data_IF_506494404849
#
_entry.id   IF_506494404849
#
_cell.length_a   1.000
_cell.length_b   1.000
_cell.length_c   1.000
_cell.angle_alpha   90.00
_cell.angle_beta   90.00
_cell.angle_gamma   90.00
#
_symmetry.space_group_name_H-M   'P 1'
#
loop_
_entity.id
_entity.type
_entity.pdbx_description
1 polymer ?
#
# COMPACT_ATOMS: atom_id res chain seq x y z
N UNK A 1 17.79 -45.53 -26.93
CA UNK A 1 16.89 -44.62 -25.83
C UNK A 1 17.25 -43.67 -25.67
N UNK A 2 16.93 -42.00 -26.22
CA UNK A 2 17.33 -40.76 -25.81
C UNK A 2 16.18 -40.64 -25.02
N UNK A 3 16.10 -40.20 -23.66
CA UNK A 3 15.17 -39.55 -22.63
C UNK A 3 15.45 -38.13 -22.95
N UNK A 4 14.46 -37.35 -23.76
CA UNK A 4 14.60 -35.80 -23.66
C UNK A 4 13.75 -35.32 -22.02
N UNK A 5 14.44 -34.48 -21.45
CA UNK A 5 14.20 -33.80 -20.33
C UNK A 5 12.94 -32.94 -20.38
N UNK A 6 11.77 -33.36 -20.42
CA UNK A 6 10.60 -32.74 -20.85
C UNK A 6 10.86 -31.41 -19.43
N UNK A 7 11.57 -30.03 -20.24
CA UNK A 7 11.34 -28.78 -19.68
C UNK A 7 9.47 -28.68 -18.72
N UNK A 8 9.57 -28.87 -17.53
CA UNK A 8 8.01 -28.37 -16.68
C UNK A 8 8.20 -27.12 -17.40
N UNK A 9 7.21 -26.51 -17.61
CA UNK A 9 6.56 -24.93 -17.85
C UNK A 9 5.68 -24.83 -17.00
N UNK A 10 6.49 -24.27 -15.29
CA UNK A 10 5.86 -23.54 -14.39
C UNK A 10 4.97 -22.21 -15.11
N UNK A 11 3.83 -22.63 -15.10
CA UNK A 11 2.42 -21.76 -15.48
C UNK A 11 2.26 -20.98 -14.17
N UNK A 12 3.19 -19.73 -14.71
CA UNK A 12 2.72 -18.68 -13.87
C UNK A 12 1.03 -18.02 -13.59
N UNK A 13 0.69 -18.57 -12.54
CA UNK A 13 -0.65 -18.19 -11.93
C UNK A 13 -0.19 -17.17 -11.33
N UNK A 14 0.08 -15.84 -11.95
CA UNK A 14 -0.09 -14.78 -11.36
C UNK A 14 -1.17 -14.24 -10.95
N UNK A 15 -1.64 -13.74 -9.84
CA UNK A 15 -2.34 -13.16 -8.93
C UNK A 15 -3.70 -12.92 -10.06
N UNK A 16 -4.44 -13.00 -9.95
CA UNK A 16 -6.04 -12.97 -10.46
C UNK A 16 -6.00 -11.45 -9.78
N UNK A 17 -6.16 -10.75 -11.19
CA UNK A 17 -5.95 -8.59 -10.60
C UNK A 17 -7.53 -8.77 -10.23
N UNK A 18 -8.41 -9.45 -10.46
CA UNK A 18 -10.06 -9.66 -10.16
C UNK A 18 -10.07 -9.71 -8.30
N UNK A 19 -9.48 -10.76 -7.85
CA UNK A 19 -9.33 -10.79 -6.67
C UNK A 19 -9.01 -9.78 -5.54
N UNK A 20 -7.47 -8.98 -6.21
CA UNK A 20 -7.03 -7.60 -5.78
C UNK A 20 -8.32 -6.69 -5.82
N UNK A 21 -8.97 -6.71 -6.78
CA UNK A 21 -10.25 -6.05 -7.33
C UNK A 21 -11.36 -6.01 -6.22
N UNK A 22 -11.79 -7.08 -5.79
CA UNK A 22 -12.76 -7.48 -5.16
C UNK A 22 -12.43 -7.04 -3.72
N UNK A 23 -11.25 -7.42 -3.59
CA UNK A 23 -10.94 -6.89 -1.70
C UNK A 23 -11.01 -5.89 -1.68
N UNK A 24 -10.51 -4.45 -2.79
CA UNK A 24 -10.37 -3.37 -2.64
C UNK A 24 -11.89 -2.77 -2.75
N UNK A 25 -12.73 -3.47 -2.98
CA UNK A 25 -14.33 -2.96 -3.08
C UNK A 25 -14.98 -3.55 -1.80
N UNK A 26 -14.38 -4.22 -1.30
CA UNK A 26 -14.71 -4.62 0.26
C UNK A 26 -14.13 -3.83 1.01
N UNK A 27 -13.50 -2.87 0.96
CA UNK A 27 -13.12 -2.05 1.77
C UNK A 27 -11.72 -2.53 2.66
N UNK A 28 -10.46 -3.17 2.73
CA UNK A 28 -9.84 -4.03 2.41
C UNK A 28 -8.60 -2.79 2.10
N UNK A 29 -7.81 -2.89 3.07
CA UNK A 29 -6.80 -1.53 2.40
C UNK A 29 -5.35 -2.48 2.25
N UNK A 30 -4.55 -1.83 1.41
CA UNK A 30 -3.71 -2.81 0.76
C UNK A 30 -2.42 -3.39 1.76
N UNK A 31 -2.54 -3.48 2.98
CA UNK A 31 -1.33 -3.91 3.78
C UNK A 31 -2.43 -5.47 4.10
N UNK A 32 -3.50 -5.43 4.61
CA UNK A 32 -4.39 -6.65 4.36
C UNK A 32 -4.28 -7.41 3.15
N UNK A 33 -5.05 -6.72 1.95
CA UNK A 33 -4.38 -7.54 1.00
C UNK A 33 -3.21 -8.40 0.71
N UNK A 34 -2.10 -7.39 1.48
CA UNK A 34 -0.33 -8.32 1.26
C UNK A 34 -0.37 -9.26 1.95
N UNK A 35 -0.68 -9.14 3.13
CA UNK A 35 -0.81 -9.98 4.53
C UNK A 35 -1.98 -11.72 3.91
N UNK A 36 -3.10 -11.44 3.41
CA UNK A 36 -4.09 -12.16 2.97
C UNK A 36 -3.52 -13.49 1.71
N UNK A 37 -2.65 -12.23 0.62
CA UNK A 37 -2.31 -12.44 -0.55
C UNK A 37 -1.11 -13.69 0.19
N UNK A 38 -0.48 -13.07 0.54
CA UNK A 38 1.30 -13.98 1.31
C UNK A 38 0.71 -15.02 2.22
N UNK A 39 -0.55 -15.16 2.60
CA UNK A 39 -0.64 -16.04 3.55
C UNK A 39 -1.10 -17.33 2.63
N UNK A 40 -1.55 -16.90 1.15
CA UNK A 40 -2.44 -18.30 -0.10
C UNK A 40 -0.81 -18.63 -0.67
N UNK A 41 0.22 -18.10 -0.21
CA UNK A 41 1.23 -18.50 -0.62
C UNK A 41 2.05 -17.69 -2.32
N UNK A 42 1.23 -16.27 -2.76
CA UNK A 42 1.84 -15.79 -3.85
C UNK A 42 3.08 -15.01 -3.10
N UNK A 43 4.32 -14.45 -3.90
CA UNK A 43 4.89 -13.69 -3.96
C UNK A 43 5.10 -12.33 -3.42
N UNK A 44 5.57 -11.47 -2.87
CA UNK A 44 5.65 -9.98 -2.89
C UNK A 44 5.32 -9.45 -4.01
N UNK A 45 6.62 -9.71 -5.18
CA UNK A 45 6.42 -9.58 -6.34
C UNK A 45 5.29 -9.66 -7.28
N UNK A 46 4.63 -10.74 -7.16
CA UNK A 46 3.08 -11.03 -7.89
C UNK A 46 2.46 -9.81 -7.64
N UNK A 47 2.45 -10.06 -6.03
CA UNK A 47 1.42 -9.11 -4.88
C UNK A 47 1.41 -7.70 -5.46
N UNK A 48 2.71 -7.23 -5.72
CA UNK A 48 2.88 -5.53 -6.20
C UNK A 48 2.46 -5.49 -7.16
N UNK A 49 2.97 -6.42 -8.58
CA UNK A 49 2.18 -6.56 -10.00
C UNK A 49 0.62 -6.11 -9.68
N UNK A 50 0.20 -7.23 -9.30
CA UNK A 50 -1.38 -7.42 -9.24
C UNK A 50 -2.14 -6.06 -8.54
N UNK A 51 -1.61 -5.84 -7.68
CA UNK A 51 -2.01 -4.10 -6.82
C UNK A 51 -1.98 -3.22 -7.96
N UNK A 52 -0.87 -2.63 -8.74
CA UNK A 52 -0.92 -2.14 -9.52
C UNK A 52 -1.67 -2.06 -10.32
N UNK A 53 -1.50 -3.44 -11.18
CA UNK A 53 -2.95 -3.75 -12.59
C UNK A 53 -4.12 -3.36 -11.70
N UNK A 54 -4.62 -3.31 -10.73
CA UNK A 54 -5.93 -3.38 -10.35
C UNK A 54 -6.22 -1.85 -9.89
N UNK A 55 -5.04 -0.85 -9.50
CA UNK A 55 -4.95 0.49 -9.40
C UNK A 55 -5.29 0.75 -10.95
N UNK A 56 -4.81 0.53 -11.99
CA UNK A 56 -5.06 0.75 -13.26
C UNK A 56 -6.15 0.40 -13.59
N UNK A 57 -6.54 -0.81 -13.53
CA UNK A 57 -8.07 -0.92 -13.81
C UNK A 57 -8.95 -0.84 -13.32
N UNK A 58 -9.11 -0.46 -11.92
CA UNK A 58 -9.89 0.32 -11.23
C UNK A 58 -10.17 1.78 -11.46
N UNK A 59 -9.34 2.50 -11.83
CA UNK A 59 -9.30 3.84 -12.26
C UNK A 59 -9.52 3.94 -14.03
N UNK A 60 -9.65 3.14 -14.61
CA UNK A 60 -10.52 2.61 -16.25
C UNK A 60 -11.99 2.49 -15.56
N UNK A 61 -12.46 3.47 -15.19
CA UNK A 61 -14.28 3.52 -15.65
C UNK A 61 -14.65 4.30 -16.77
N UNK A 62 -15.63 3.38 -17.34
CA UNK A 62 -16.02 4.31 -18.78
C UNK A 62 -16.51 5.27 -18.68
N UNK A 63 -16.71 6.02 -20.03
CA UNK A 63 -17.08 7.43 -19.87
C UNK A 63 -18.40 7.32 -19.15
N UNK A 64 -18.37 8.72 -18.49
CA UNK A 64 -19.44 9.42 -17.75
C UNK A 64 -20.52 9.14 -19.10
N UNK A 65 -21.51 8.58 -18.98
CA UNK A 65 -23.02 8.35 -18.80
C UNK A 65 -23.64 9.74 -18.07
N UNK A 66 -24.57 10.78 -18.53
CA UNK A 66 -25.13 11.78 -17.61
C UNK A 66 -26.24 10.81 -16.73
N UNK A 67 -25.93 10.56 -15.51
CA UNK A 67 -27.09 10.20 -14.96
C UNK A 67 -27.56 11.22 -13.87
N UNK A 68 -28.78 11.46 -14.51
CA UNK A 68 -29.53 12.21 -13.59
C UNK A 68 -29.37 12.05 -12.19
N UNK A 69 -28.45 13.20 -11.14
CA UNK A 69 -29.36 13.37 -9.79
C UNK A 69 -30.74 13.47 -9.47
N UNK A 70 -31.05 12.20 -8.76
CA UNK A 70 -32.29 11.85 -8.20
C UNK A 70 -32.22 12.77 -7.08
N UNK A 71 -32.83 13.68 -6.96
CA UNK A 71 -32.41 14.20 -4.97
C UNK A 71 -32.72 13.86 -4.23
N UNK A 72 -31.81 13.83 -3.40
CA UNK A 72 -31.94 13.49 -2.03
C UNK A 72 -32.99 14.38 -1.02
N UNK A 73 -34.61 13.58 -0.42
CA UNK A 73 -35.31 14.08 0.26
C UNK A 73 -34.59 14.31 1.70
N UNK A 74 -34.80 15.54 2.28
CA UNK A 74 -35.04 15.87 3.09
C UNK A 74 -35.00 14.94 4.55
N UNK A 75 -34.52 15.40 5.49
CA UNK A 75 -34.82 15.38 7.11
C UNK A 75 -33.41 14.44 8.05
N UNK A 76 -32.87 14.85 9.17
CA UNK A 76 -32.87 15.18 9.82
C UNK A 76 -31.73 16.14 10.78
N UNK A 77 -32.65 17.26 10.87
CA UNK A 77 -31.53 17.93 12.34
C UNK A 77 -30.85 17.10 13.49
N UNK A 78 -30.08 17.62 14.20
CA UNK A 78 -29.36 17.19 14.51
C UNK A 78 -28.45 18.19 15.65
N UNK A 79 -29.23 19.63 16.12
CA UNK A 79 -28.46 20.62 17.27
C UNK A 79 -28.29 19.22 18.10
N UNK A 80 -26.78 18.71 18.67
CA UNK A 80 -26.71 18.27 19.88
C UNK A 80 -25.21 17.96 19.67
N UNK A 81 -24.53 18.62 20.81
CA UNK A 81 -23.27 18.37 21.00
C UNK A 81 -23.20 17.02 21.90
N UNK A 82 -21.84 16.58 21.77
CA UNK A 82 -21.22 15.27 22.57
C UNK A 82 -21.60 13.42 21.84
N UNK A 83 -20.52 13.16 21.29
CA UNK A 83 -19.83 11.86 21.88
C UNK A 83 -18.92 11.57 20.36
N UNK A 84 -17.97 11.82 20.80
CA UNK A 84 -16.64 11.23 20.08
C UNK A 84 -16.59 9.48 19.91
N UNK A 85 -16.31 8.47 19.03
CA UNK A 85 -16.73 7.31 19.24
C UNK A 85 -15.51 7.21 19.65
N UNK A 86 -15.26 6.61 20.48
CA UNK A 86 -15.06 5.62 21.50
C UNK A 86 -13.61 5.09 21.03
N UNK A 87 -12.88 5.26 20.28
CA UNK A 87 -11.64 4.16 19.83
C UNK A 87 -11.58 2.66 20.80
N UNK A 88 -11.91 1.93 20.13
CA UNK A 88 -11.15 0.79 20.99
C UNK A 88 -10.24 0.31 21.61
N UNK A 89 -9.87 0.01 22.68
CA UNK A 89 -8.80 0.11 23.58
C UNK A 89 -8.01 -1.19 22.63
N UNK A 90 -6.81 -0.83 21.92
CA UNK A 90 -5.71 -1.97 22.29
C UNK A 90 -5.54 -2.48 22.59
N UNK A 91 -5.81 -3.90 21.93
CA UNK A 91 -5.41 -5.35 22.77
C UNK A 91 -4.36 -5.34 23.53
N UNK A 92 -3.84 -5.32 24.58
CA UNK A 92 -2.89 -5.71 25.67
C UNK A 92 -2.27 -6.27 24.45
N UNK A 93 -0.94 -5.67 24.40
CA UNK A 93 0.14 -6.98 23.80
C UNK A 93 1.21 -7.13 24.93
N UNK A 94 -0.16 -8.69 25.20
CA UNK A 94 0.85 -9.30 25.99
C UNK A 94 2.23 -9.68 25.85
N UNK A 95 3.70 -9.63 26.25
CA UNK A 95 4.55 -9.72 26.16
C UNK A 95 5.08 -10.73 26.78
N UNK A 96 4.24 -11.93 25.96
CA UNK A 96 4.93 -13.46 26.19
C UNK A 96 5.14 -14.24 24.98
N UNK A 97 6.15 -14.85 25.28
CA UNK A 97 6.33 -15.79 24.54
C UNK A 97 7.02 -15.53 23.30
N UNK A 98 8.39 -14.92 23.21
CA UNK A 98 9.16 -14.79 21.94
C UNK A 98 9.69 -16.03 21.89
N UNK A 99 9.37 -16.96 20.44
CA UNK A 99 9.61 -18.13 19.80
C UNK A 99 11.20 -18.62 20.03
N UNK A 100 11.67 -19.25 20.58
CA UNK A 100 12.87 -19.83 20.70
C UNK A 100 13.59 -20.00 19.22
N UNK A 101 15.20 -18.79 19.28
CA UNK A 101 15.43 -19.05 18.33
C UNK A 101 16.33 -20.37 18.04
N UNK A 102 16.21 -20.62 16.56
CA UNK A 102 17.05 -22.51 16.49
C UNK A 102 18.34 -22.06 17.22
N UNK A 103 18.70 -23.06 18.06
CA UNK A 103 20.18 -22.81 18.53
C UNK A 103 20.93 -23.40 17.60
N UNK A 104 22.12 -22.61 17.36
CA UNK A 104 23.13 -23.22 16.61
C UNK A 104 23.89 -24.08 17.18
N UNK A 105 23.95 -25.48 15.87
CA UNK A 105 24.65 -27.06 17.00
C UNK A 105 25.69 -26.45 16.92
N UNK A 106 26.71 -26.35 18.23
CA UNK A 106 27.86 -26.46 18.14
C UNK A 106 28.22 -27.84 17.62
N UNK A 107 29.37 -27.77 16.95
CA UNK A 107 29.98 -29.24 16.36
C UNK A 107 30.11 -29.67 17.73
N UNK A 108 29.58 -31.15 17.72
CA UNK A 108 30.50 -31.38 19.75
C UNK A 108 31.78 -32.77 18.61
N UNK A 109 32.61 -32.42 19.13
CA UNK A 109 33.56 -32.89 18.30
C UNK A 109 33.84 -34.42 18.91
N UNK A 110 33.19 -35.37 18.91
CA UNK A 110 33.65 -36.83 19.32
C UNK A 110 34.85 -37.15 19.07
N UNK A 111 35.84 -36.86 20.07
CA UNK A 111 36.96 -37.63 19.81
C UNK A 111 37.06 -39.02 20.38
N UNK A 112 37.00 -40.16 19.32
CA UNK A 112 37.65 -41.52 19.65
C UNK A 112 38.34 -41.99 21.13
N UNK A 113 38.24 -42.41 21.79
CA UNK A 113 39.30 -43.02 22.79
C UNK A 113 40.55 -44.13 22.08
N UNK A 114 41.60 -43.25 22.27
CA UNK A 114 42.74 -44.47 21.53
C UNK A 114 43.49 -45.48 22.82
N UNK A 115 42.85 -46.60 22.67
CA UNK A 115 43.79 -47.76 23.74
C UNK A 115 45.01 -47.28 23.37
N UNK A 116 45.61 -47.60 25.02
CA UNK A 116 47.11 -47.02 25.61
C UNK A 116 47.85 -48.65 24.93
N UNK A 117 48.94 -48.57 24.38
CA UNK A 117 49.64 -49.39 23.83
C UNK A 117 50.46 -49.91 25.33
N UNK A 118 51.03 -50.84 25.66
CA UNK A 118 52.51 -50.70 26.72
C UNK A 118 53.42 -50.14 26.37
N UNK A 119 54.21 -49.96 27.28
CA UNK A 119 55.39 -49.23 27.15
C UNK A 119 56.82 -50.19 26.66
N UNK A 120 57.75 -49.80 25.59
CA UNK A 120 58.72 -50.83 25.39
C UNK A 120 59.63 -50.45 26.02
N UNK A 121 60.71 -50.81 26.62
CA UNK A 121 61.78 -50.29 27.58
C UNK A 121 62.88 -49.85 26.78
N UNK A 122 64.18 -49.60 27.02
CA UNK A 122 64.74 -48.59 26.78
C UNK A 122 65.87 -48.97 26.32
N UNK A 123 65.88 -48.57 24.82
CA UNK A 123 67.14 -48.89 23.94
C UNK A 123 67.78 -47.42 23.72
N UNK A 124 68.78 -47.11 23.92
CA UNK A 124 69.92 -46.73 24.19
C UNK A 124 70.23 -46.02 22.20
N UNK A 125 70.21 -44.30 22.81
CA UNK A 125 71.08 -43.30 21.52
C UNK A 125 70.49 -43.57 20.19
N UNK A 126 70.24 -42.64 19.90
CA UNK A 126 69.95 -41.91 18.96
C UNK A 126 69.82 -40.61 18.66
N UNK A 127 70.74 -39.33 17.87
CA UNK A 127 70.25 -38.23 18.55
C UNK A 127 68.59 -37.77 17.64
N UNK A 128 67.97 -37.12 18.30
CA UNK A 128 66.78 -36.55 18.17
C UNK A 128 67.19 -35.36 18.08
N UNK A 129 67.31 -35.13 16.31
CA UNK A 129 67.02 -33.92 16.08
C UNK A 129 65.70 -32.92 16.90
N UNK A 130 65.60 -32.14 17.21
CA UNK A 130 64.81 -31.26 17.92
C UNK A 130 64.74 -30.59 17.10
N UNK A 131 63.47 -30.66 15.91
CA UNK A 131 62.93 -30.15 14.73
C UNK A 131 62.12 -28.71 15.92
N UNK A 132 62.29 -27.80 16.34
CA UNK A 132 62.03 -26.35 17.13
C UNK A 132 60.78 -26.17 16.04
N UNK A 133 59.72 -26.21 16.34
CA UNK A 133 58.81 -25.21 16.20
C UNK A 133 59.56 -24.06 15.73
N UNK A 134 59.39 -23.48 14.90
CA UNK A 134 59.96 -22.21 14.03
C UNK A 134 58.85 -20.63 14.33
N UNK A 135 59.10 -20.47 16.00
CA UNK A 135 57.97 -19.72 16.54
C UNK A 135 57.84 -18.31 15.15
N UNK A 136 59.03 -18.47 14.37
CA UNK A 136 59.13 -16.98 13.75
C UNK A 136 58.47 -17.63 12.16
N UNK A 137 58.41 -19.01 11.52
CA UNK A 137 57.76 -19.47 10.59
C UNK A 137 56.36 -19.20 11.14
N UNK A 138 55.89 -19.84 12.47
CA UNK A 138 54.12 -19.61 12.56
C UNK A 138 53.50 -17.78 12.78
N UNK A 139 54.63 -16.84 13.18
CA UNK A 139 54.32 -15.58 12.79
C UNK A 139 53.99 -15.08 11.84
N UNK A 140 55.52 -15.30 10.84
CA UNK A 140 54.76 -14.90 9.45
C UNK A 140 53.75 -15.27 8.87
N UNK A 141 53.37 -16.68 9.02
CA UNK A 141 52.14 -17.58 8.34
C UNK A 141 51.06 -16.52 9.11
N UNK A 142 50.74 -16.38 10.20
CA UNK A 142 49.75 -15.82 11.51
C UNK A 142 49.69 -14.77 10.74
N UNK A 143 50.98 -13.51 10.13
CA UNK A 143 51.17 -12.21 9.64
C UNK A 143 50.24 -12.16 8.24
N UNK A 144 50.55 -12.83 7.51
CA UNK A 144 50.08 -13.24 6.36
C UNK A 144 48.55 -14.00 5.92
N UNK A 145 48.02 -14.10 7.46
CA UNK A 145 46.49 -14.66 7.44
C UNK A 145 45.95 -13.41 7.85
N UNK A 146 46.81 -12.65 8.64
CA UNK A 146 45.84 -10.98 9.41
C UNK A 146 45.96 -10.49 7.65
N UNK A 147 46.76 -9.93 6.87
CA UNK A 147 46.82 -9.22 5.98
C UNK A 147 45.75 -9.45 4.94
N UNK A 148 46.33 -10.59 4.61
CA UNK A 148 44.41 -10.72 3.64
C UNK A 148 43.53 -10.92 4.34
N UNK A 149 43.18 -11.18 5.55
CA UNK A 149 41.20 -10.85 6.59
C UNK A 149 41.47 -9.24 5.89
N UNK A 150 42.23 -8.69 6.92
CA UNK A 150 42.66 -6.92 6.94
C UNK A 150 42.19 -6.65 5.54
N UNK A 151 42.79 -7.40 4.28
CA UNK A 151 42.40 -6.27 2.97
C UNK A 151 40.96 -6.88 2.60
N UNK A 152 41.16 -7.99 2.74
CA UNK A 152 39.15 -9.01 2.34
C UNK A 152 38.33 -7.78 3.28
N UNK A 153 38.15 -7.52 4.24
CA UNK A 153 37.58 -6.76 5.27
C UNK A 153 37.59 -5.51 4.25
N UNK A 154 38.54 -4.76 4.48
CA UNK A 154 38.68 -3.29 3.74
C UNK A 154 37.95 -2.95 2.31
N UNK A 155 37.90 -4.40 2.02
CA UNK A 155 37.14 -4.52 0.49
C UNK A 155 35.83 -4.32 0.60
N UNK A 156 35.74 -5.19 1.31
CA UNK A 156 33.99 -5.13 1.59
C UNK A 156 33.48 -4.28 2.44
N UNK A 157 33.82 -3.39 3.61
CA UNK A 157 33.83 -1.87 3.82
C UNK A 157 33.80 -0.90 2.53
N UNK A 158 34.66 -0.91 1.70
CA UNK A 158 34.87 0.04 0.41
C UNK A 158 33.49 -0.27 -0.59
N UNK A 159 33.02 -1.33 -0.71
CA UNK A 159 32.23 -2.03 -1.30
C UNK A 159 30.87 -1.76 -0.47
N UNK A 160 30.64 -1.60 0.36
CA UNK A 160 29.37 -1.13 1.43
C UNK A 160 29.62 0.71 1.54
N UNK A 161 30.60 0.79 1.39
CA UNK A 161 30.38 3.00 1.31
C UNK A 161 30.04 3.00 0.10
N UNK A 162 30.61 2.41 -1.20
CA UNK A 162 29.92 2.72 -2.49
C UNK A 162 28.53 2.39 -2.33
N UNK A 163 28.17 1.47 -1.80
CA UNK A 163 26.39 1.02 -1.87
C UNK A 163 25.97 2.37 -1.04
N UNK A 164 26.63 2.72 -0.30
CA UNK A 164 25.85 3.81 0.50
C UNK A 164 25.64 5.37 -0.15
N UNK A 165 27.07 5.57 -0.79
CA UNK A 165 26.90 6.83 -1.80
C UNK A 165 26.07 6.70 -2.55
N UNK A 166 25.44 5.29 -3.45
CA UNK A 166 24.75 5.31 -4.64
C UNK A 166 23.08 5.19 -3.99
N UNK A 167 23.20 4.89 -2.92
CA UNK A 167 21.71 5.03 -2.09
C UNK A 167 21.51 6.32 -1.68
N UNK A 168 22.35 7.15 -1.25
CA UNK A 168 22.36 8.49 -1.13
C UNK A 168 21.61 9.35 -2.18
N UNK A 169 22.54 9.34 -3.23
CA UNK A 169 22.17 9.67 -4.86
C UNK A 169 20.64 9.62 -5.19
N UNK A 170 20.59 8.48 -5.03
CA UNK A 170 18.92 8.00 -4.90
C UNK A 170 17.67 8.53 -4.12
N UNK A 171 18.05 8.38 -2.73
CA UNK A 171 17.47 9.00 -1.52
C UNK A 171 17.36 10.60 -2.13
N UNK A 172 18.50 11.05 -2.66
CA UNK A 172 18.28 12.80 -3.07
C UNK A 172 17.51 12.84 -3.79
N UNK A 173 17.52 11.94 -5.12
CA UNK A 173 16.19 12.01 -6.74
C UNK A 173 14.80 12.16 -5.61
N UNK A 174 15.29 10.86 -5.22
CA UNK A 174 13.32 10.75 -4.69
C UNK A 174 12.86 11.72 -3.99
N UNK A 175 13.75 12.41 -2.93
CA UNK A 175 12.86 13.43 -2.29
C UNK A 175 12.88 14.90 -2.90
N UNK A 176 13.64 14.89 -3.75
CA UNK A 176 13.43 16.08 -5.42
C UNK A 176 12.21 15.75 -5.61
N UNK A 177 12.06 14.63 -6.48
CA UNK A 177 10.87 14.01 -7.25
C UNK A 177 9.32 14.28 -6.42
N UNK A 178 9.48 14.14 -4.55
CA UNK A 178 8.65 13.81 -4.29
C UNK A 178 7.87 15.41 -3.31
N UNK A 179 9.57 16.25 -3.39
CA UNK A 179 9.16 17.93 -3.80
C UNK A 179 8.29 18.35 -4.39
N UNK A 180 8.93 18.37 -5.68
CA UNK A 180 8.37 18.31 -7.14
C UNK A 180 6.62 17.94 -6.94
N UNK A 181 6.41 16.65 -7.36
CA UNK A 181 5.16 16.38 -6.81
C UNK A 181 4.03 17.14 -5.80
N UNK A 182 4.29 17.31 -4.67
CA UNK A 182 4.14 18.01 -3.76
C UNK A 182 3.41 19.33 -4.07
N UNK A 183 4.85 20.51 -4.53
CA UNK A 183 4.59 21.21 -5.04
C UNK A 183 3.46 21.47 -5.99
N UNK A 184 3.60 20.14 -7.18
CA UNK A 184 2.33 20.44 -8.18
C UNK A 184 1.04 20.32 -7.39
N UNK A 185 0.98 19.23 -7.00
CA UNK A 185 -0.64 19.08 -5.97
C UNK A 185 -0.95 20.20 -5.32
N UNK A 186 -0.08 21.32 -4.81
CA UNK A 186 -0.31 22.36 -4.02
C UNK A 186 -1.28 23.39 -4.95
N UNK A 187 -0.49 22.95 -6.15
CA UNK A 187 -1.12 24.45 -7.41
C UNK A 187 -2.42 23.54 -7.90
N UNK A 188 -2.51 22.45 -8.02
CA UNK A 188 -3.79 21.98 -8.56
C UNK A 188 -4.62 21.84 -7.69
N UNK A 189 -4.88 21.76 -6.55
CA UNK A 189 -5.80 22.03 -5.04
C UNK A 189 -5.94 23.67 -5.51
N UNK A 190 -5.04 23.88 -5.33
CA UNK A 190 -5.41 25.64 -5.63
C UNK A 190 -6.30 26.05 -6.40
N UNK A 191 -6.02 25.37 -7.83
CA UNK A 191 -6.72 25.70 -8.67
C UNK A 191 -8.00 24.81 -8.92
N UNK A 192 -8.29 23.71 -8.33
CA UNK A 192 -9.77 23.08 -7.79
C UNK A 192 -10.37 24.24 -6.87
N UNK A 193 -10.15 24.75 -6.48
CA UNK A 193 -10.43 25.50 -5.03
C UNK A 193 -11.09 26.79 -5.48
N UNK A 194 -10.56 27.36 -6.70
CA UNK A 194 -10.75 28.39 -7.24
C UNK A 194 -11.86 28.22 -8.31
N UNK A 195 -11.56 26.76 -8.95
CA UNK A 195 -13.36 26.37 -9.69
C UNK A 195 -14.11 25.96 -9.14
N UNK A 196 -14.08 25.67 -7.66
CA UNK A 196 -15.14 25.49 -7.01
C UNK A 196 -16.07 26.53 -6.68
N UNK A 197 -15.06 27.55 -6.03
CA UNK A 197 -15.69 29.28 -5.81
C UNK A 197 -16.57 29.19 -6.82
N UNK A 198 -16.05 29.35 -8.00
CA UNK A 198 -16.58 30.03 -9.56
C UNK A 198 -17.95 28.72 -9.87
N UNK A 199 -17.59 28.01 -9.62
CA UNK A 199 -18.96 26.82 -9.72
C UNK A 199 -19.82 27.58 -8.69
N UNK A 200 -19.30 27.62 -7.23
CA UNK A 200 -20.64 27.79 -6.10
C UNK A 200 -21.50 29.09 -6.47
N UNK A 201 -20.38 30.40 -6.61
CA UNK A 201 -21.02 31.42 -7.01
C UNK A 201 -22.13 31.26 -8.50
N UNK A 202 -21.85 30.74 -8.91
CA UNK A 202 -22.61 30.33 -10.26
C UNK A 202 -24.09 29.63 -10.05
N UNK A 203 -23.18 28.65 -8.93
CA UNK A 203 -25.08 28.25 -8.39
C UNK A 203 -25.59 29.03 -7.81
N UNK A 204 -25.24 29.83 -6.76
CA UNK A 204 -25.84 30.91 -6.10
C UNK A 204 -26.43 31.91 -6.81
N UNK A 205 -25.81 32.19 -7.78
CA UNK A 205 -26.47 32.80 -8.90
C UNK A 205 -28.26 32.17 -9.54
N UNK A 206 -27.41 30.89 -10.13
CA UNK A 206 -28.72 30.44 -10.64
C UNK A 206 -29.84 29.79 -9.78
N UNK A 207 -29.55 29.92 -8.34
CA UNK A 207 -30.79 29.67 -7.67
C UNK A 207 -30.94 30.75 -7.59
N UNK A 208 -30.64 31.69 -7.26
CA UNK A 208 -31.36 33.46 -7.04
C UNK A 208 -32.23 33.61 -8.45
N UNK A 209 -31.71 33.33 -9.26
CA UNK A 209 -32.75 33.37 -10.54
C UNK A 209 -34.04 32.24 -10.64
N UNK A 210 -33.36 31.40 -10.62
CA UNK A 210 -34.58 30.33 -10.04
C UNK A 210 -35.61 30.62 -9.15
N UNK A 211 -35.35 31.29 -7.87
CA UNK A 211 -35.80 32.04 -7.29
C UNK A 211 -37.11 32.93 -7.21
N UNK A 212 -36.57 34.04 -8.37
CA UNK A 212 -37.47 35.12 -9.14
C UNK A 212 -38.68 34.62 -9.86
N UNK A 213 -37.73 33.53 -10.78
CA UNK A 213 -38.24 32.95 -11.43
C UNK A 213 -39.70 32.30 -10.87
N UNK A 214 -39.26 31.26 -9.89
CA UNK A 214 -40.43 30.70 -9.02
C UNK A 214 -41.54 31.73 -8.48
N UNK A 215 -40.84 32.96 -7.76
CA UNK A 215 -41.92 33.66 -7.70
C UNK A 215 -42.83 34.56 -8.62
N UNK A 216 -42.30 34.92 -9.71
CA UNK A 216 -43.07 35.31 -11.00
C UNK A 216 -44.04 33.99 -11.71
N UNK A 217 -44.37 32.92 -11.53
CA UNK A 217 -45.08 31.54 -11.69
C UNK A 217 -45.68 31.59 -10.71
N UNK A 218 -45.66 31.78 -9.15
CA UNK A 218 -46.49 31.49 -7.72
C UNK A 218 -46.99 33.19 -8.28
N UNK A 219 -46.95 34.35 -8.76
CA UNK A 219 -47.66 35.42 -9.10
C UNK A 219 -48.32 35.25 -10.06
N UNK A 220 -48.47 34.39 -11.34
CA UNK A 220 -48.58 33.96 -12.02
C UNK A 220 -50.34 32.98 -12.10
N UNK A 221 -49.69 32.52 -11.08
CA UNK A 221 -50.92 30.72 -10.63
C UNK A 221 -51.74 31.70 -9.81
N UNK A 222 -51.13 32.31 -9.04
CA UNK A 222 -52.12 33.18 -8.47
C UNK A 222 -53.14 34.01 -8.71
N UNK A 223 -53.16 34.85 -9.87
CA UNK A 223 -53.67 35.32 -10.97
C UNK A 223 -54.49 34.22 -11.70
N UNK A 224 -53.97 33.30 -12.62
CA UNK A 224 -54.99 32.06 -13.00
C UNK A 224 -55.70 31.28 -12.30
N UNK A 225 -55.71 30.93 -11.51
CA UNK A 225 -56.42 30.36 -10.44
C UNK A 225 -58.05 30.82 -10.44
N UNK A 226 -58.10 32.11 -10.20
CA UNK A 226 -59.02 32.69 -10.03
C UNK A 226 -59.86 33.32 -10.87
N UNK A 227 -58.77 33.43 -12.20
CA UNK A 227 -59.70 33.74 -13.70
C UNK A 227 -60.12 32.62 -14.37
N UNK A 228 -59.40 31.34 -13.98
CA UNK A 228 -60.10 30.25 -14.51
C UNK A 228 -61.67 29.76 -13.82
N UNK A 229 -61.69 30.48 -12.46
CA UNK A 229 -62.54 30.04 -12.09
C UNK A 229 -63.75 31.19 -12.08
N UNK A 230 -63.43 32.32 -12.25
CA UNK A 230 -64.46 33.38 -13.23
C UNK A 230 -64.85 32.75 -14.17
N UNK A 231 -63.74 32.41 -15.12
CA UNK A 231 -64.41 31.78 -16.43
C UNK A 231 -65.77 30.83 -16.79
N UNK A 232 -65.40 30.05 -16.16
CA UNK A 232 -66.03 28.67 -15.73
C UNK A 232 -66.92 28.74 -15.15
N UNK A 233 -67.75 29.63 -14.35
CA UNK A 233 -68.55 30.43 -13.46
C UNK A 233 -69.47 31.27 -14.88
N UNK A 234 -68.65 32.27 -15.56
CA UNK A 234 -69.55 32.57 -16.52
C UNK A 234 -69.68 31.87 -17.47
N UNK A 235 -68.87 30.69 -18.01
CA UNK A 235 -69.36 29.97 -18.86
C UNK A 235 -70.42 28.62 -18.21
N UNK A 236 -70.93 28.92 -17.22
CA UNK A 236 -71.64 28.09 -16.63
C UNK A 236 -73.02 28.48 -16.75
N UNK A 237 -72.82 30.20 -16.45
CA UNK A 237 -74.12 30.83 -16.45
C UNK A 237 -74.74 31.06 -17.81
N UNK A 238 -73.64 31.09 -18.52
CA UNK A 238 -73.98 31.16 -20.42
C UNK A 238 -74.76 29.85 -20.38
N UNK A 239 -74.62 28.86 -20.09
CA UNK A 239 -75.28 27.75 -20.53
C UNK A 239 -76.51 27.51 -19.90
N UNK A 240 -76.86 28.34 -18.93
CA UNK A 240 -77.83 28.17 -17.92
C UNK A 240 -78.98 28.91 -18.65
N UNK A 241 -78.60 30.23 -19.15
CA UNK A 241 -79.04 30.81 -19.80
C UNK A 241 -79.79 30.22 -21.39
N UNK A 242 -79.08 29.25 -21.72
CA UNK A 242 -79.40 28.85 -22.89
C UNK A 242 -80.11 27.71 -22.89
N UNK A 243 -80.32 27.19 -21.82
CA UNK A 243 -81.51 26.19 -21.02
C UNK A 243 -82.56 26.51 -20.88
N UNK A 244 -83.09 28.00 -20.61
CA UNK A 244 -84.29 28.52 -20.91
C UNK A 244 -84.63 28.55 -21.74
#
# INVERSE_FOLDING_TARGET
MLFGAKKVEEEDKGIPVSQVLTMKSQGYNNQQIVSYLKSQGYSLTQIRDALTQAEIKGSVAPPIQPMMEQPPEEAVNLEGAESIPEIPPLPDMNLEAVPPIPELEKPTNEIPPLEVPPPPKPSESAPTSTEGVNVEQVVDELQRIIEGIIEDKWKTVEEKLAGLEAWKAKLEEKVKNLSDQVNASNLRIDDLSKSLIGKSESYQKTLEDVNTEMMAVEKIMGKLIPSLSEEIKSLRDIVEKMKK
#
